data_IF_200850689357
#
_entry.id   IF_200850689357
#
_cell.length_a   1.000
_cell.length_b   1.000
_cell.length_c   1.000
_cell.angle_alpha   90.00
_cell.angle_beta   90.00
_cell.angle_gamma   90.00
#
_symmetry.space_group_name_H-M   'P 1'
#
loop_
_entity.id
_entity.type
_entity.pdbx_description
1 polymer ?
#
# COMPACT_ATOMS: atom_id res chain seq x y z
N UNK A 1 -13.70 3.65 37.01
CA UNK A 1 -12.34 3.53 37.34
C UNK A 1 -11.90 2.72 36.38
N UNK A 2 -12.48 1.31 36.00
CA UNK A 2 -12.37 1.14 34.82
C UNK A 2 -12.17 1.30 33.78
N UNK A 3 -12.76 1.93 33.65
CA UNK A 3 -13.24 3.58 31.98
C UNK A 3 -12.19 4.02 31.56
N UNK A 4 -11.43 4.46 32.99
CA UNK A 4 -10.50 5.62 32.81
C UNK A 4 -9.04 4.60 32.64
N UNK A 5 -9.06 3.94 33.85
CA UNK A 5 -8.13 2.91 33.08
C UNK A 5 -8.10 2.87 32.05
N UNK A 6 -8.93 2.04 31.16
CA UNK A 6 -8.64 1.43 29.65
C UNK A 6 -8.51 2.74 28.69
N UNK A 7 -9.08 3.92 29.29
CA UNK A 7 -8.63 5.18 28.25
C UNK A 7 -7.64 5.13 28.29
N UNK A 8 -6.59 5.47 29.70
CA UNK A 8 -5.11 6.00 29.51
C UNK A 8 -4.67 4.77 29.15
N UNK A 9 -4.67 3.47 28.96
CA UNK A 9 -4.05 2.20 28.29
C UNK A 9 -4.43 2.60 26.67
N UNK A 10 -5.58 3.00 26.27
CA UNK A 10 -6.02 3.67 24.96
C UNK A 10 -4.87 4.22 24.24
N UNK A 11 -4.93 5.29 25.11
CA UNK A 11 -4.14 6.48 25.10
C UNK A 11 -2.89 6.14 24.50
N UNK A 12 -1.93 5.89 25.73
CA UNK A 12 -0.46 5.36 25.54
C UNK A 12 -0.30 4.62 24.15
N UNK A 13 -1.06 3.47 23.86
CA UNK A 13 -0.96 2.70 23.04
C UNK A 13 -0.83 3.42 21.62
N UNK A 14 -1.92 4.41 21.65
CA UNK A 14 -2.03 5.50 20.78
C UNK A 14 -0.72 6.44 20.34
N UNK A 15 -0.26 6.86 21.42
CA UNK A 15 0.98 7.52 21.72
C UNK A 15 1.92 7.10 20.98
N UNK A 16 2.38 5.76 21.40
CA UNK A 16 3.72 4.49 21.11
C UNK A 16 3.54 4.55 19.56
N UNK A 17 2.09 4.22 18.69
CA UNK A 17 2.40 3.73 17.39
C UNK A 17 2.23 5.10 16.94
N UNK A 18 2.03 6.29 17.69
CA UNK A 18 2.20 7.85 16.62
C UNK A 18 3.41 8.04 16.43
N UNK A 19 4.33 7.64 18.07
CA UNK A 19 5.52 7.78 17.94
C UNK A 19 6.62 6.82 17.16
N UNK A 20 6.79 5.88 16.98
CA UNK A 20 6.96 4.40 15.69
C UNK A 20 6.78 4.79 14.49
N UNK A 21 5.14 5.80 14.53
CA UNK A 21 5.04 5.97 12.86
C UNK A 21 6.20 7.42 12.71
N UNK A 22 6.51 8.18 13.63
CA UNK A 22 7.11 9.61 13.62
C UNK A 22 8.75 8.79 13.30
N UNK A 23 9.01 8.38 13.87
CA UNK A 23 10.65 7.79 14.11
C UNK A 23 10.40 6.65 12.23
N UNK A 24 9.36 6.31 11.60
CA UNK A 24 9.31 5.22 10.79
C UNK A 24 9.60 6.29 9.60
N UNK A 25 8.67 6.91 9.78
CA UNK A 25 8.64 8.18 8.61
C UNK A 25 9.88 9.27 8.60
N UNK A 26 10.69 9.55 9.49
CA UNK A 26 11.76 10.02 9.58
C UNK A 26 13.10 9.26 8.71
N UNK A 27 12.67 7.85 9.14
CA UNK A 27 13.66 7.24 8.72
C UNK A 27 13.78 7.10 7.13
N UNK A 28 11.97 6.51 6.86
CA UNK A 28 11.88 6.60 5.37
C UNK A 28 12.58 7.66 4.68
N UNK A 29 12.86 9.01 5.36
CA UNK A 29 12.85 10.55 4.41
C UNK A 29 14.39 10.70 4.27
N UNK A 30 15.19 10.64 5.74
CA UNK A 30 16.29 10.07 5.73
C UNK A 30 17.26 9.84 4.57
N UNK A 31 16.73 8.44 4.31
CA UNK A 31 17.43 7.62 3.53
C UNK A 31 17.86 7.88 1.57
N UNK A 32 16.53 8.50 1.13
CA UNK A 32 16.40 9.28 -0.10
C UNK A 32 17.11 10.48 -0.03
N UNK A 33 17.00 11.31 1.00
CA UNK A 33 17.83 12.97 1.21
C UNK A 33 19.31 12.76 1.05
N UNK A 34 19.79 11.55 2.01
CA UNK A 34 21.19 10.97 1.96
C UNK A 34 21.65 10.44 0.24
N UNK A 35 20.78 9.82 -0.05
CA UNK A 35 21.00 9.55 -1.40
C UNK A 35 21.52 10.40 -2.09
N UNK A 36 20.38 11.52 -2.68
CA UNK A 36 20.26 12.91 -2.76
C UNK A 36 21.27 13.55 -2.80
N UNK A 37 21.53 13.74 -1.64
CA UNK A 37 22.83 14.85 -1.34
C UNK A 37 24.34 14.76 -1.34
N UNK A 38 24.38 12.91 -1.40
CA UNK A 38 25.30 12.20 -1.66
C UNK A 38 25.72 12.29 -3.31
N UNK A 39 25.12 11.98 -4.12
CA UNK A 39 24.84 12.05 -5.53
C UNK A 39 25.04 13.51 -6.09
N UNK A 40 24.15 14.72 -5.52
CA UNK A 40 24.24 15.94 -5.59
C UNK A 40 26.42 16.33 -5.56
N UNK A 41 26.88 15.86 -4.45
CA UNK A 41 28.30 16.12 -4.05
C UNK A 41 29.06 15.71 -4.87
N UNK A 42 28.96 14.25 -5.86
CA UNK A 42 29.56 13.41 -6.39
C UNK A 42 29.58 14.24 -8.25
N UNK A 43 28.54 15.04 -8.44
CA UNK A 43 28.04 15.81 -9.33
C UNK A 43 29.10 17.02 -9.42
N UNK A 44 29.88 17.38 -7.90
CA UNK A 44 30.77 18.34 -8.26
C UNK A 44 32.33 17.94 -8.45
N UNK A 45 32.42 16.64 -8.74
CA UNK A 45 33.69 15.86 -8.84
C UNK A 45 33.64 16.34 -10.09
N UNK A 46 35.04 17.00 -10.79
CA UNK A 46 35.83 17.50 -11.86
C UNK A 46 35.62 15.96 -12.96
N UNK A 47 36.01 14.64 -12.31
CA UNK A 47 36.11 13.73 -12.71
C UNK A 47 34.56 13.12 -13.48
N UNK A 48 33.58 13.18 -12.38
CA UNK A 48 32.45 12.62 -13.28
C UNK A 48 32.00 13.86 -14.36
N UNK A 49 32.19 14.78 -13.88
CA UNK A 49 31.86 15.87 -15.27
C UNK A 49 32.13 15.52 -16.43
N UNK A 50 33.07 14.91 -16.86
CA UNK A 50 34.30 14.64 -17.62
C UNK A 50 33.49 13.24 -18.24
N UNK A 51 32.72 12.59 -17.45
CA UNK A 51 31.99 11.29 -18.01
C UNK A 51 30.43 11.49 -18.33
N UNK A 52 29.98 11.48 -19.45
CA UNK A 52 28.47 11.54 -19.33
C UNK A 52 28.11 10.11 -19.06
N UNK A 53 28.47 9.26 -19.37
CA UNK A 53 27.89 7.97 -18.64
C UNK A 53 27.63 7.96 -16.75
N UNK A 54 28.74 8.28 -16.04
CA UNK A 54 28.61 9.04 -14.80
C UNK A 54 27.45 9.80 -14.42
N UNK A 55 27.55 10.96 -15.48
CA UNK A 55 26.72 11.85 -15.07
C UNK A 55 25.25 12.09 -15.16
N UNK A 56 24.79 11.17 -16.28
CA UNK A 56 23.78 10.33 -16.32
C UNK A 56 23.40 9.03 -15.50
N UNK A 57 23.72 8.74 -15.13
CA UNK A 57 23.70 7.66 -13.88
C UNK A 57 23.59 8.12 -12.14
N UNK A 58 24.57 9.27 -11.74
CA UNK A 58 24.51 10.29 -10.50
C UNK A 58 22.85 10.88 -10.41
N UNK A 59 22.85 12.00 -12.00
CA UNK A 59 21.83 12.85 -12.14
C UNK A 59 20.25 11.83 -12.26
N UNK A 60 20.42 10.27 -12.61
CA UNK A 60 19.15 9.51 -12.60
C UNK A 60 18.70 9.19 -11.07
N UNK A 61 20.22 8.64 -10.18
CA UNK A 61 19.41 8.70 -8.84
C UNK A 61 18.79 9.53 -7.94
N UNK A 62 19.25 11.14 -8.51
CA UNK A 62 18.76 11.91 -7.96
C UNK A 62 17.07 11.92 -8.46
N UNK A 63 16.75 12.05 -9.60
CA UNK A 63 15.18 11.74 -10.46
C UNK A 63 14.58 10.46 -9.41
N UNK A 64 15.55 9.71 -9.59
CA UNK A 64 14.44 8.09 -9.11
C UNK A 64 14.22 8.86 -7.57
N UNK A 65 15.70 8.94 -6.95
CA UNK A 65 15.05 9.23 -5.30
C UNK A 65 14.06 10.23 -5.14
N UNK A 66 13.82 11.21 -5.89
CA UNK A 66 13.44 12.52 -5.85
C UNK A 66 11.43 12.25 -5.72
N UNK A 67 11.71 11.44 -6.89
CA UNK A 67 9.73 10.45 -7.32
C UNK A 67 9.64 9.59 -6.03
N UNK A 68 10.44 8.86 -5.41
CA UNK A 68 10.13 8.17 -4.32
C UNK A 68 9.87 8.55 -3.18
N UNK A 69 10.51 10.41 -2.71
CA UNK A 69 10.48 10.93 -2.20
C UNK A 69 8.78 11.82 -2.13
N UNK A 70 8.73 12.52 -3.38
CA UNK A 70 7.13 12.57 -3.58
C UNK A 70 6.09 11.97 -3.59
N UNK A 71 6.23 10.34 -3.54
CA UNK A 71 5.17 9.51 -3.66
C UNK A 71 4.82 9.02 -2.35
N UNK A 72 6.10 8.88 -1.31
CA UNK A 72 6.41 8.97 -0.15
C UNK A 72 5.56 10.11 0.56
N UNK A 73 5.52 11.42 0.33
CA UNK A 73 4.71 12.54 0.94
C UNK A 73 3.34 12.45 0.18
N UNK A 74 3.34 11.86 -0.95
CA UNK A 74 1.70 12.02 -1.15
C UNK A 74 0.95 11.36 -0.55
N UNK A 75 1.42 10.25 -0.13
CA UNK A 75 0.90 9.31 0.82
C UNK A 75 0.53 9.38 2.07
N UNK A 76 1.53 10.59 2.77
CA UNK A 76 0.90 10.62 4.24
C UNK A 76 -0.15 11.86 3.77
N UNK A 77 -0.09 12.92 3.04
CA UNK A 77 -0.78 13.47 2.61
C UNK A 77 -2.07 13.23 2.29
N UNK A 78 -2.51 12.72 1.66
CA UNK A 78 -3.81 11.66 1.16
C UNK A 78 -4.14 11.05 2.33
N UNK A 79 -3.49 10.66 3.40
CA UNK A 79 -4.13 10.43 4.59
C UNK A 79 -4.78 11.13 5.86
N UNK A 80 -3.99 12.54 5.51
CA UNK A 80 -4.18 13.94 6.44
C UNK A 80 -5.35 14.37 5.66
N UNK A 81 -5.88 14.13 4.82
CA UNK A 81 -7.02 14.10 4.17
C UNK A 81 -8.34 13.60 4.53
N UNK A 82 -8.05 12.24 4.54
CA UNK A 82 -9.49 11.66 5.40
C UNK A 82 -9.56 11.89 6.66
N UNK A 83 -8.68 11.96 7.63
CA UNK A 83 -8.40 12.81 8.65
C UNK A 83 -9.85 13.29 9.04
N UNK A 84 -10.01 14.88 7.88
CA UNK A 84 -10.63 16.23 8.22
C UNK A 84 -11.84 16.08 7.23
N UNK A 85 -12.28 14.80 7.07
CA UNK A 85 -13.67 14.42 6.38
C UNK A 85 -13.48 15.37 5.22
N UNK A 86 -12.71 16.40 4.37
CA UNK A 86 -12.43 16.91 3.47
C UNK A 86 -11.84 16.65 2.53
N UNK A 87 -12.20 15.22 1.91
CA UNK A 87 -11.75 14.21 0.62
C UNK A 87 -13.54 14.65 0.22
N UNK A 88 -13.27 15.38 -0.84
CA UNK A 88 -14.33 15.79 -1.67
C UNK A 88 -13.93 15.08 -2.50
N UNK A 89 -14.36 13.32 -2.79
CA UNK A 89 -14.78 12.56 -3.94
C UNK A 89 -15.49 13.00 -5.09
N UNK A 90 -14.55 12.83 -6.18
CA UNK A 90 -15.24 13.58 -7.13
C UNK A 90 -15.22 11.56 -8.30
N UNK A 91 -16.92 11.47 -7.54
CA UNK A 91 -17.57 10.46 -7.91
C UNK A 91 -17.87 10.03 -9.53
N UNK A 92 -17.54 9.34 -10.45
CA UNK A 92 -18.37 8.98 -11.61
C UNK A 92 -18.19 7.61 -11.41
N UNK A 93 -19.77 7.10 -12.58
CA UNK A 93 -19.45 5.63 -12.92
C UNK A 93 -18.06 5.19 -13.89
N UNK A 94 -17.85 4.19 -12.73
CA UNK A 94 -16.41 3.76 -13.45
C UNK A 94 -16.59 1.87 -13.74
N UNK A 95 -16.08 1.27 -15.15
CA UNK A 95 -15.61 -0.47 -14.40
C UNK A 95 -15.09 -0.51 -14.10
N UNK A 96 -15.15 -1.25 -13.26
CA UNK A 96 -14.22 -2.24 -12.00
C UNK A 96 -13.30 -3.14 -12.77
N UNK A 97 -14.31 -3.97 -13.74
CA UNK A 97 -12.79 -4.56 -14.65
C UNK A 97 -11.75 -4.65 -15.48
N UNK A 98 -12.37 -3.18 -15.77
CA UNK A 98 -11.67 -2.57 -16.69
C UNK A 98 -10.27 -1.67 -15.75
N UNK A 99 -10.60 -1.18 -14.64
CA UNK A 99 -9.64 -0.53 -13.99
C UNK A 99 -8.77 -1.88 -13.32
N UNK A 100 -9.37 -3.09 -12.78
CA UNK A 100 -8.49 -3.91 -12.48
C UNK A 100 -7.65 -4.30 -13.28
N UNK A 101 -8.42 -4.30 -14.52
CA UNK A 101 -7.47 -5.03 -15.42
C UNK A 101 -5.54 -4.36 -16.09
N UNK A 102 -6.64 -2.85 -16.13
CA UNK A 102 -5.12 -1.85 -16.41
C UNK A 102 -4.07 -1.35 -15.28
N UNK A 103 -4.50 -1.79 -13.92
CA UNK A 103 -3.82 -1.82 -12.79
C UNK A 103 -3.32 -3.10 -12.58
N UNK A 104 -3.70 -4.39 -13.00
CA UNK A 104 -2.96 -5.42 -13.11
C UNK A 104 -1.59 -5.69 -13.93
N UNK A 105 -2.01 -4.96 -14.72
CA UNK A 105 -0.78 -5.12 -16.18
C UNK A 105 0.34 -4.39 -15.90
N UNK A 106 -0.26 -2.91 -15.45
CA UNK A 106 1.01 -1.86 -14.79
C UNK A 106 1.65 -2.89 -13.80
N UNK A 107 1.39 -3.51 -12.47
CA UNK A 107 1.68 -4.28 -11.65
C UNK A 107 2.54 -5.65 -12.12
N UNK A 108 2.09 -6.19 -13.22
CA UNK A 108 2.75 -7.74 -13.77
C UNK A 108 4.10 -6.97 -13.76
N UNK A 109 4.73 -6.52 -14.45
CA UNK A 109 6.24 -6.29 -14.66
C UNK A 109 7.09 -6.18 -13.34
N UNK A 110 6.23 -5.84 -12.03
CA UNK A 110 6.70 -5.64 -10.85
C UNK A 110 7.13 -6.95 -10.15
N UNK A 111 5.85 -7.81 -10.64
CA UNK A 111 6.04 -8.81 -9.87
C UNK A 111 6.51 -10.14 -10.74
N UNK A 112 6.84 -9.83 -11.86
CA UNK A 112 7.94 -10.78 -12.89
C UNK A 112 9.08 -10.68 -12.51
N UNK A 113 9.08 -9.23 -12.42
CA UNK A 113 10.58 -8.66 -11.84
C UNK A 113 11.43 -9.37 -10.45
N UNK A 114 10.13 -10.05 -9.57
CA UNK A 114 10.29 -10.55 -8.45
C UNK A 114 10.45 -11.65 -8.57
N UNK A 115 10.36 -12.24 -9.84
CA UNK A 115 9.96 -14.24 -9.97
C UNK A 115 8.97 -14.56 -10.09
N UNK A 116 8.28 -14.00 -9.91
CA UNK A 116 6.58 -14.80 -9.40
C UNK A 116 5.58 -14.15 -10.60
N UNK A 117 4.21 -14.44 -10.71
CA UNK A 117 3.04 -14.13 -11.56
C UNK A 117 1.75 -13.48 -10.82
N UNK A 118 0.72 -12.82 -11.66
CA UNK A 118 -0.32 -11.84 -11.37
C UNK A 118 -1.07 -12.90 -12.39
N UNK A 119 -2.34 -13.47 -11.68
CA UNK A 119 -3.90 -13.75 -12.37
C UNK A 119 -4.56 -12.60 -12.13
N UNK A 120 -5.76 -12.63 -13.11
CA UNK A 120 -6.89 -12.02 -13.20
C UNK A 120 -8.15 -12.53 -13.16
N UNK A 121 -9.08 -12.74 -12.73
CA UNK A 121 -10.19 -13.35 -12.77
C UNK A 121 -11.26 -12.54 -13.10
N UNK A 122 -11.67 -12.08 -14.05
CA UNK A 122 -13.01 -10.81 -13.53
C UNK A 122 -14.13 -11.04 -14.12
N UNK A 123 -15.08 -12.00 -13.57
CA UNK A 123 -16.16 -12.53 -13.81
C UNK A 123 -17.30 -11.83 -13.38
N UNK A 124 -17.04 -10.61 -13.13
CA UNK A 124 -18.47 -9.78 -12.51
C UNK A 124 -19.09 -9.49 -13.68
N UNK A 125 -20.28 -9.99 -13.99
CA UNK A 125 -21.22 -9.28 -14.39
C UNK A 125 -21.84 -7.58 -14.75
N UNK A 126 -22.06 -7.39 -13.33
CA UNK A 126 -22.16 -6.10 -13.09
C UNK A 126 -21.40 -5.47 -12.01
N UNK A 127 -19.93 -4.62 -12.71
CA UNK A 127 -19.24 -4.47 -12.21
C UNK A 127 -18.87 -2.67 -12.29
N UNK A 128 -20.18 -2.20 -12.85
CA UNK A 128 -20.00 -0.80 -12.72
C UNK A 128 -20.77 -0.05 -11.60
N UNK A 129 -19.66 0.43 -11.12
CA UNK A 129 -19.84 1.33 -9.62
C UNK A 129 -19.85 2.80 -9.43
N UNK A 130 -20.41 4.08 -8.78
CA UNK A 130 -20.38 4.83 -8.64
C UNK A 130 -18.79 5.27 -7.50
N UNK A 131 -17.35 5.71 -7.93
CA UNK A 131 -16.97 5.89 -7.26
C UNK A 131 -15.72 6.64 -7.75
N UNK A 132 -14.99 7.25 -6.83
CA UNK A 132 -13.66 8.33 -7.40
C UNK A 132 -13.01 7.18 -8.06
N UNK A 133 -12.73 7.57 -9.24
CA UNK A 133 -11.33 6.56 -9.87
C UNK A 133 -10.06 6.60 -9.46
N UNK A 134 -10.07 7.99 -8.96
CA UNK A 134 -8.30 8.02 -8.60
C UNK A 134 -8.23 6.87 -7.02
N UNK A 135 -8.81 7.53 -6.56
CA UNK A 135 -8.98 6.88 -4.96
C UNK A 135 -8.97 5.58 -4.73
N UNK A 136 -10.05 4.83 -6.20
CA UNK A 136 -10.12 3.14 -6.18
C UNK A 136 -9.20 2.48 -6.52
N UNK A 137 -8.59 3.14 -7.49
CA UNK A 137 -7.56 2.61 -8.13
C UNK A 137 -6.47 2.69 -7.38
N UNK A 138 -6.14 3.37 -6.38
CA UNK A 138 -5.25 3.39 -4.82
C UNK A 138 -5.29 2.50 -4.19
N UNK A 139 -6.75 2.29 -4.05
CA UNK A 139 -7.15 0.96 -3.46
C UNK A 139 -6.24 -0.47 -3.86
N UNK A 140 -6.70 -0.62 -5.43
CA UNK A 140 -6.16 -1.78 -5.75
C UNK A 140 -4.82 -1.68 -5.65
N UNK A 141 -3.95 -0.68 -6.16
CA UNK A 141 -2.81 -0.63 -5.96
C UNK A 141 -2.10 -1.01 -4.50
N UNK A 142 -2.86 -0.44 -3.59
CA UNK A 142 -1.92 -0.74 -1.93
C UNK A 142 -1.88 -2.02 -1.99
N UNK A 143 -3.34 -2.90 -2.08
CA UNK A 143 -3.36 -4.14 -1.96
C UNK A 143 -2.09 -5.09 -2.39
N UNK A 144 -1.90 -4.95 -3.79
CA UNK A 144 -1.13 -5.20 -4.83
C UNK A 144 0.18 -4.77 -4.61
N UNK A 145 0.72 -4.10 -4.28
CA UNK A 145 1.58 -3.75 -3.62
C UNK A 145 2.43 -4.37 -2.19
N UNK A 146 1.00 -4.36 -1.53
CA UNK A 146 1.73 -4.86 0.32
C UNK A 146 1.63 -6.73 -0.50
N UNK A 147 0.94 -7.01 -1.56
CA UNK A 147 1.13 -8.64 -1.52
C UNK A 147 2.46 -9.00 -2.10
N UNK A 148 3.11 -8.34 -3.01
CA UNK A 148 4.71 -7.91 -3.51
C UNK A 148 5.28 -7.88 -2.31
N UNK A 149 5.20 -6.99 -1.64
CA UNK A 149 6.02 -6.37 -0.44
C UNK A 149 6.45 -7.36 1.11
N UNK A 150 5.12 -8.27 1.11
CA UNK A 150 5.07 -9.33 1.78
C UNK A 150 5.32 -10.77 1.80
N UNK A 151 5.97 -11.04 0.30
CA UNK A 151 6.30 -12.46 -0.42
C UNK A 151 6.70 -12.90 0.75
N UNK A 152 6.56 -14.70 0.71
CA UNK A 152 7.16 -15.07 1.24
C UNK A 152 8.95 -15.24 0.44
N UNK A 153 10.24 -15.65 1.49
CA UNK A 153 11.27 -15.82 1.02
C UNK A 153 11.26 -17.58 -0.24
N UNK A 154 10.74 -18.06 0.65
CA UNK A 154 10.96 -19.76 0.13
C UNK A 154 10.49 -20.01 -1.13
N UNK A 155 9.41 -18.94 -1.90
CA UNK A 155 8.64 -19.53 -3.15
C UNK A 155 8.23 -18.04 -3.31
N UNK A 156 8.27 -17.73 -5.02
CA UNK A 156 7.69 -16.88 -5.59
C UNK A 156 6.49 -16.12 -5.37
N UNK A 157 6.04 -15.01 -5.36
CA UNK A 157 5.31 -14.56 -5.26
C UNK A 157 4.06 -14.96 -6.43
N UNK A 158 2.45 -15.37 -5.81
CA UNK A 158 1.52 -15.30 -6.92
C UNK A 158 0.82 -14.92 -6.56
N UNK A 159 -0.08 -14.03 -7.46
CA UNK A 159 -0.97 -13.21 -6.86
C UNK A 159 -2.17 -13.33 -7.83
N UNK A 160 -3.59 -13.28 -6.98
CA UNK A 160 -4.32 -12.91 -7.79
C UNK A 160 -5.84 -12.16 -7.64
N UNK A 161 -6.21 -11.84 -8.49
CA UNK A 161 -7.29 -10.66 -8.44
C UNK A 161 -8.58 -11.46 -8.59
N UNK A 162 -9.71 -11.29 -8.19
CA UNK A 162 -10.81 -11.77 -9.29
C UNK A 162 -11.78 -10.78 -8.62
N UNK A 163 -12.74 -10.44 -9.78
CA UNK A 163 -14.09 -10.22 -9.34
C UNK A 163 -15.42 -10.93 -9.25
N UNK A 164 -16.24 -11.03 -8.90
CA UNK A 164 -17.59 -11.52 -8.87
C UNK A 164 -18.96 -10.82 -8.08
N UNK A 165 -19.73 -11.26 -8.84
CA UNK A 165 -21.30 -10.53 -8.24
C UNK A 165 -22.05 -11.64 -7.18
N UNK A 166 -22.06 -11.55 -5.81
CA UNK A 166 -22.14 -12.54 -5.14
C UNK A 166 -23.55 -12.42 -4.69
N UNK A 167 -24.41 -11.37 -5.31
CA UNK A 167 -25.63 -11.53 -5.35
C UNK A 167 -25.92 -9.52 -6.24
N UNK A 168 -27.30 -9.37 -6.57
CA UNK A 168 -27.10 -8.62 -7.68
C UNK A 168 -26.59 -7.32 -7.37
N UNK A 169 -26.74 -7.21 -6.33
CA UNK A 169 -26.35 -5.83 -5.73
C UNK A 169 -25.29 -5.11 -5.07
N UNK A 170 -24.32 -6.12 -5.07
CA UNK A 170 -22.73 -6.21 -4.95
C UNK A 170 -21.94 -6.68 -5.68
N UNK A 171 -21.02 -6.06 -5.50
CA UNK A 171 -19.65 -6.30 -6.41
C UNK A 171 -18.48 -6.81 -5.21
N UNK A 172 -18.30 -8.06 -5.52
CA UNK A 172 -16.80 -8.24 -4.56
C UNK A 172 -15.68 -8.47 -5.20
N UNK A 173 -14.56 -7.99 -5.17
CA UNK A 173 -13.33 -8.12 -5.48
C UNK A 173 -12.70 -8.10 -4.47
N UNK A 174 -11.79 -9.68 -4.93
CA UNK A 174 -10.68 -10.10 -3.62
C UNK A 174 -9.42 -10.20 -4.75
N UNK A 175 -8.63 -9.95 -3.33
CA UNK A 175 -7.07 -10.24 -3.42
C UNK A 175 -5.97 -11.08 -2.92
N UNK A 176 -5.38 -11.87 -3.51
CA UNK A 176 -5.10 -13.12 -2.85
C UNK A 176 -3.42 -13.42 -2.89
N UNK A 177 -2.82 -13.32 -2.36
CA UNK A 177 -1.37 -13.77 -2.00
C UNK A 177 -0.71 -14.70 -1.61
N UNK A 178 -0.07 -15.31 -2.21
CA UNK A 178 1.28 -16.73 -1.09
C UNK A 178 2.23 -15.94 -0.40
N UNK A 179 1.73 -14.89 -0.04
CA UNK A 179 3.24 -14.46 0.88
C UNK A 179 3.18 -14.80 2.49
N UNK A 180 3.51 -14.59 3.31
CA UNK A 180 4.30 -14.40 4.56
C UNK A 180 2.55 -15.08 5.44
N UNK A 181 1.45 -14.14 4.50
CA UNK A 181 0.53 -14.00 5.67
C UNK A 181 0.45 -13.42 6.86
N UNK A 182 -0.65 -13.43 7.65
CA UNK A 182 -0.70 -12.42 9.10
C UNK A 182 -1.47 -13.28 10.02
N UNK A 183 -1.13 -13.27 11.27
CA UNK A 183 -1.63 -13.94 12.80
C UNK A 183 -2.65 -13.47 12.69
N UNK A 184 -3.59 -14.42 13.48
CA UNK A 184 -4.83 -13.74 13.49
C UNK A 184 -4.85 -13.06 14.97
N UNK A 185 -4.20 -12.79 15.59
CA UNK A 185 -4.21 -11.63 16.60
C UNK A 185 -3.76 -10.23 16.09
N UNK A 186 -3.23 -10.07 14.60
CA UNK A 186 -3.00 -9.39 13.95
C UNK A 186 -4.20 -8.55 12.81
N UNK A 187 -5.16 -9.66 12.61
CA UNK A 187 -5.85 -9.12 11.42
C UNK A 187 -6.96 -8.21 11.91
N UNK A 188 -7.47 -7.94 13.04
CA UNK A 188 -8.25 -6.98 12.98
C UNK A 188 -7.49 -5.69 13.65
N UNK A 189 -6.47 -5.82 13.48
CA UNK A 189 -5.75 -4.16 13.64
C UNK A 189 -4.77 -3.76 12.55
N UNK A 190 -4.73 -4.67 11.33
CA UNK A 190 -3.92 -4.13 10.16
C UNK A 190 -4.49 -2.94 9.77
N UNK A 191 -6.10 -2.83 9.40
CA UNK A 191 -6.40 -1.62 9.53
C UNK A 191 -6.55 -0.04 10.08
N UNK A 192 -6.01 -0.22 11.13
CA UNK A 192 -5.34 0.34 12.27
C UNK A 192 -4.57 1.87 11.41
N UNK A 193 -4.83 3.04 11.52
CA UNK A 193 -3.56 3.76 11.43
C UNK A 193 -2.57 3.57 12.04
N UNK A 194 -1.29 3.48 11.28
CA UNK A 194 -0.21 3.20 11.87
C UNK A 194 0.47 2.45 11.92
N UNK A 195 -0.36 1.50 12.12
CA UNK A 195 -0.33 -0.06 12.78
C UNK A 195 0.65 -1.38 11.75
N UNK A 196 1.58 -1.61 12.16
CA UNK A 196 2.32 -2.57 11.55
C UNK A 196 2.77 -4.02 12.42
N UNK A 197 2.73 -4.82 12.04
CA UNK A 197 3.29 -6.30 12.79
C UNK A 197 4.54 -6.27 12.64
N UNK A 198 5.11 -6.04 14.23
CA UNK A 198 6.30 -6.60 14.39
C UNK A 198 6.56 -8.19 13.87
N UNK A 199 7.46 -8.19 13.00
CA UNK A 199 7.93 -9.56 12.66
C UNK A 199 9.52 -9.67 12.88
N UNK A 200 9.67 -9.27 14.17
CA UNK A 200 11.30 -9.25 14.43
C UNK A 200 12.09 -8.95 13.88
N UNK A 201 13.14 -9.37 13.79
CA UNK A 201 14.59 -8.48 12.90
C UNK A 201 14.50 -8.00 11.58
N UNK A 202 13.38 -7.83 11.07
CA UNK A 202 12.57 -7.70 9.89
C UNK A 202 12.60 -6.40 9.71
N UNK A 203 13.63 -5.12 10.02
CA UNK A 203 13.43 -3.93 9.87
C UNK A 203 13.59 -3.59 8.14
N UNK A 204 13.31 -4.64 7.80
CA UNK A 204 13.58 -4.16 6.05
C UNK A 204 12.39 -4.27 4.64
N UNK A 205 11.27 -3.92 5.78
CA UNK A 205 9.80 -3.82 5.46
C UNK A 205 9.64 -2.35 4.95
N UNK A 206 10.00 -1.48 3.97
CA UNK A 206 9.49 0.13 4.38
C UNK A 206 8.18 0.16 3.69
N UNK A 207 7.77 1.08 4.89
CA UNK A 207 6.56 1.92 4.98
C UNK A 207 5.37 2.52 6.47
N UNK A 208 4.88 3.02 5.66
CA UNK A 208 4.69 4.25 6.97
C UNK A 208 3.36 3.35 8.09
N UNK A 209 2.62 2.04 7.54
CA UNK A 209 1.41 1.35 8.69
C UNK A 209 0.55 2.20 7.72
N UNK A 210 0.12 2.92 6.67
CA UNK A 210 -0.96 4.18 6.53
C UNK A 210 -1.89 2.99 5.23
N UNK A 211 -1.36 2.17 4.49
CA UNK A 211 -2.17 1.70 3.21
C UNK A 211 -3.22 0.85 3.43
N UNK A 212 -3.11 0.30 4.65
CA UNK A 212 -4.59 -0.60 4.63
C UNK A 212 -5.53 0.96 5.47
N UNK A 213 -5.09 1.33 6.25
CA UNK A 213 -5.69 2.11 6.93
C UNK A 213 -6.94 2.88 5.60
N UNK A 214 -6.15 3.90 4.82
CA UNK A 214 -5.91 4.39 3.92
C UNK A 214 -7.70 3.33 2.71
N UNK A 215 -6.90 2.06 2.75
CA UNK A 215 -8.11 1.49 1.83
C UNK A 215 -9.39 1.14 2.56
N UNK A 216 -9.46 0.68 3.62
CA UNK A 216 -10.23 0.76 4.60
C UNK A 216 -11.09 2.10 4.61
N UNK A 217 -10.23 3.01 4.72
CA UNK A 217 -11.25 4.31 4.67
C UNK A 217 -12.04 4.45 3.65
N UNK A 218 -11.39 4.23 2.24
CA UNK A 218 -11.59 4.78 0.87
C UNK A 218 -12.62 3.52 0.80
N UNK A 219 -12.71 2.40 0.84
CA UNK A 219 -13.73 1.91 0.62
C UNK A 219 -15.15 1.45 1.28
N UNK A 220 -14.98 2.60 2.85
CA UNK A 220 -16.07 2.59 3.72
C UNK A 220 -16.54 3.82 3.45
N UNK A 221 -16.09 5.11 2.63
CA UNK A 221 -16.59 6.08 2.20
C UNK A 221 -17.75 5.50 1.14
N UNK A 222 -17.27 4.79 0.13
CA UNK A 222 -17.70 4.54 -0.59
C UNK A 222 -19.15 3.35 -0.41
N UNK A 223 -18.95 3.53 0.50
CA UNK A 223 -20.72 2.43 1.65
C UNK A 223 -20.10 0.87 1.67
N UNK A 224 -18.68 0.97 0.97
CA UNK A 224 -18.31 -1.14 1.21
C UNK A 224 -18.01 -1.18 2.36
N UNK A 225 -17.38 -2.50 2.17
CA UNK A 225 -16.80 -2.88 3.57
C UNK A 225 -15.00 -3.88 2.74
N UNK A 226 -14.15 -4.06 3.75
CA UNK A 226 -13.40 -4.81 3.61
C UNK A 226 -12.83 -5.50 4.67
N UNK A 227 -12.26 -7.33 4.14
CA UNK A 227 -12.06 -7.79 5.50
C UNK A 227 -10.51 -8.29 4.87
N UNK A 228 -10.07 -9.18 5.56
CA UNK A 228 -8.52 -10.32 5.40
C UNK A 228 -8.63 -11.21 5.92
N UNK A 229 -8.95 -12.54 4.99
CA UNK A 229 -8.63 -14.02 5.55
C UNK A 229 -7.00 -14.42 5.28
N UNK A 230 -6.55 -14.65 6.40
CA UNK A 230 -5.40 -15.23 6.31
C UNK A 230 -4.55 -15.92 7.11
N UNK A 231 -3.89 -17.36 6.69
CA UNK A 231 -3.26 -18.03 7.47
C UNK A 231 -1.39 -17.79 7.44
N UNK A 232 -0.97 -17.11 8.79
CA UNK A 232 0.64 -17.40 8.69
C UNK A 232 1.47 -18.41 7.80
N UNK A 233 2.32 -17.67 7.15
CA UNK A 233 2.92 -18.97 6.40
C UNK A 233 2.72 -19.25 4.86
N UNK A 234 1.17 -19.02 4.70
CA UNK A 234 0.77 -19.31 3.69
C UNK A 234 0.53 -18.34 2.80
N UNK A 235 -0.11 -17.06 3.32
CA UNK A 235 -0.91 -16.08 2.36
C UNK A 235 -1.42 -15.48 2.55
N UNK A 236 -2.59 -14.13 2.29
CA UNK A 236 -3.15 -13.36 2.81
C UNK A 236 -4.23 -13.26 1.74
N UNK A 237 -5.70 -12.92 1.48
CA UNK A 237 -6.61 -13.07 1.14
C UNK A 237 -7.53 -11.62 1.64
N UNK A 238 -7.75 -10.38 0.59
CA UNK A 238 -8.43 -9.16 1.41
C UNK A 238 -9.34 -9.22 0.35
N UNK A 239 -10.45 -8.96 0.87
CA UNK A 239 -11.80 -9.03 0.05
C UNK A 239 -12.61 -7.47 0.48
N UNK A 240 -12.83 -7.35 -0.85
CA UNK A 240 -13.60 -6.33 -1.00
C UNK A 240 -15.24 -6.42 -1.60
N UNK A 241 -16.40 -5.89 -0.85
CA UNK A 241 -17.50 -5.50 -1.58
C UNK A 241 -17.96 -4.37 -1.47
N UNK A 242 -18.32 -3.19 -2.48
CA UNK A 242 -18.91 -2.39 -2.57
C UNK A 242 -20.41 -2.87 -2.97
N UNK A 243 -21.48 -1.67 -2.60
CA UNK A 243 -22.65 -1.72 -2.97
C UNK A 243 -23.06 -1.13 -4.64
#
# INVERSE_FOLDING_TARGET
FIFTIWTIFRQKRLSEIKNDFINNMTHEFKTPISSISLAAQMLRDPAVAKSDAMFKHISGVIVDETKRLRFQVEKVLQMSMFDRKAATFKRKEVEVNALIHDTVNTFRLKVEASGGQIEAHLDAIDDVVFVDEMHFTNVIFNLLDNAVKYKAEDRPPHLIVSTNNPNDEKLEITIQDNGIGIRRDNLKKIFEKFYRVHTGNRHDVKGFGLGLAYVHNVVKALGGSIHAESEFGKGTKFIINIP
#
